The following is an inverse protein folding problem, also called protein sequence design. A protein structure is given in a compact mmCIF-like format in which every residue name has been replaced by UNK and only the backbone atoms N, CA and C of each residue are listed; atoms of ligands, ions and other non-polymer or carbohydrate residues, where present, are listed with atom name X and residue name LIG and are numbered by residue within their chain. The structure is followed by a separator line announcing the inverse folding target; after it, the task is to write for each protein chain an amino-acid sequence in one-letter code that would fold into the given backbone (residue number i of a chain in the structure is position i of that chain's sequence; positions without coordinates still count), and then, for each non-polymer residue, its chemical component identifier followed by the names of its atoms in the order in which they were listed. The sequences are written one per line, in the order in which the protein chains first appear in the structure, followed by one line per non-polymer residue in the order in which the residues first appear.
data_IF_621929395027
#
_entry.id   IF_621929395027
#
_cell.length_a   1.000
_cell.length_b   1.000
_cell.length_c   1.000
_cell.angle_alpha   90.00
_cell.angle_beta   90.00
_cell.angle_gamma   90.00
#
_symmetry.space_group_name_H-M   'P 1'
#
loop_
_entity.id
_entity.type
_entity.pdbx_description
1 polymer ?
#
# COMPACT_ATOMS: atom_id res chain seq x y z
N UNK A 1 -4.37 -2.15 -56.37
CA UNK A 1 -5.52 -2.35 -55.59
C UNK A 1 -5.55 -1.36 -54.79
N UNK A 2 -6.85 -1.05 -54.14
CA UNK A 2 -8.02 -0.05 -53.71
C UNK A 2 -7.14 0.51 -51.65
N UNK A 3 -7.22 2.10 -51.72
CA UNK A 3 -6.13 2.69 -50.56
C UNK A 3 -7.05 2.23 -49.49
N UNK A 4 -5.96 1.78 -48.39
CA UNK A 4 -5.93 1.20 -47.22
C UNK A 4 -6.45 2.64 -45.88
N UNK A 5 -8.05 3.22 -45.75
CA UNK A 5 -8.34 3.95 -44.97
C UNK A 5 -7.63 3.99 -43.69
N UNK A 6 -6.55 4.71 -43.11
CA UNK A 6 -6.20 4.71 -41.71
C UNK A 6 -7.49 5.26 -40.90
N UNK A 7 -8.30 4.29 -40.10
CA UNK A 7 -9.53 5.35 -39.31
C UNK A 7 -8.44 5.29 -38.13
N UNK A 8 -8.30 6.48 -38.09
CA UNK A 8 -7.71 6.88 -36.27
C UNK A 8 -9.11 7.16 -35.69
N UNK A 9 -9.76 5.72 -34.71
CA UNK A 9 -10.06 6.04 -33.54
C UNK A 9 -9.78 6.37 -32.71
N UNK A 10 -9.61 7.88 -32.07
CA UNK A 10 -9.58 8.28 -30.89
C UNK A 10 -9.80 7.58 -29.77
N UNK A 11 -9.68 6.52 -29.11
CA UNK A 11 -10.44 6.29 -27.85
C UNK A 11 -9.65 6.95 -26.82
N UNK A 12 -10.54 8.15 -26.52
CA UNK A 12 -10.24 8.86 -24.87
C UNK A 12 -10.99 8.10 -23.66
N UNK A 13 -10.22 7.44 -23.00
CA UNK A 13 -11.38 6.94 -21.61
C UNK A 13 -10.44 7.91 -21.10
N UNK A 14 -11.65 8.59 -20.03
CA UNK A 14 -11.36 9.63 -18.64
C UNK A 14 -10.47 8.90 -17.75
N UNK A 15 -9.59 9.62 -17.72
CA UNK A 15 -8.44 9.57 -16.62
C UNK A 15 -9.39 10.30 -15.26
N UNK A 16 -9.81 9.21 -14.58
CA UNK A 16 -10.72 9.61 -12.90
C UNK A 16 -8.79 10.22 -12.45
N UNK A 17 -9.06 11.48 -12.72
CA UNK A 17 -8.16 12.37 -11.65
C UNK A 17 -8.82 12.07 -10.03
N UNK A 18 -8.22 10.98 -9.89
CA UNK A 18 -8.70 11.16 -8.09
C UNK A 18 -7.60 12.22 -7.88
N UNK A 19 -7.76 13.54 -7.81
CA UNK A 19 -7.25 14.32 -7.03
C UNK A 19 -7.62 14.18 -5.28
N UNK A 20 -7.04 13.46 -5.07
CA UNK A 20 -6.38 13.28 -3.16
C UNK A 20 -5.70 14.31 -3.22
N UNK A 21 -6.22 15.77 -3.16
CA UNK A 21 -5.19 16.72 -2.89
C UNK A 21 -4.51 17.09 -1.28
N UNK A 22 -3.58 16.89 -1.22
CA UNK A 22 -2.35 16.54 0.20
C UNK A 22 -2.81 17.75 0.98
N UNK A 23 -3.06 17.53 2.15
CA UNK A 23 -3.34 18.85 2.92
C UNK A 23 -2.03 19.20 3.97
N UNK A 24 -2.42 20.48 4.23
CA UNK A 24 -1.48 20.96 4.59
C UNK A 24 -0.52 20.60 6.11
N UNK A 25 -0.25 19.96 6.81
CA UNK A 25 0.74 19.29 7.99
C UNK A 25 0.16 20.76 8.78
N UNK A 26 0.23 21.64 8.96
CA UNK A 26 -0.65 22.73 9.92
C UNK A 26 -1.90 22.63 10.41
N UNK A 27 -2.38 22.18 9.20
CA UNK A 27 -4.03 21.50 9.23
C UNK A 27 -4.48 20.06 9.97
N UNK A 28 -3.43 19.30 10.41
CA UNK A 28 -3.38 17.90 10.67
C UNK A 28 -3.95 18.32 12.59
N UNK A 29 -4.25 17.66 13.38
CA UNK A 29 -4.01 17.87 14.72
C UNK A 29 -3.34 17.40 15.31
N UNK A 30 -2.51 17.70 16.76
CA UNK A 30 -0.86 17.78 17.01
C UNK A 30 -1.16 16.39 17.50
N UNK A 31 -2.29 15.99 17.87
CA UNK A 31 -1.81 14.34 18.36
C UNK A 31 -1.67 13.32 17.49
N UNK A 32 -2.73 13.48 16.27
CA UNK A 32 -2.59 12.58 15.10
C UNK A 32 -0.39 12.77 14.25
N UNK A 33 -0.12 14.41 14.14
CA UNK A 33 1.09 14.42 14.14
C UNK A 33 2.10 13.59 15.19
N UNK A 34 1.81 13.60 16.36
CA UNK A 34 2.41 13.50 17.41
C UNK A 34 2.01 11.76 17.53
N UNK A 35 1.51 11.46 17.10
CA UNK A 35 1.19 9.73 17.07
C UNK A 35 2.41 9.20 15.74
N UNK A 36 2.41 10.04 14.86
CA UNK A 36 3.21 9.43 13.78
C UNK A 36 4.78 9.63 14.33
N UNK A 37 4.98 10.65 14.41
CA UNK A 37 6.32 11.09 15.14
C UNK A 37 6.80 10.25 16.00
N UNK A 38 6.07 9.97 16.87
CA UNK A 38 6.56 9.11 18.35
C UNK A 38 7.28 7.87 18.03
N UNK A 39 6.12 7.10 16.78
CA UNK A 39 6.57 5.71 16.35
C UNK A 39 7.70 5.88 14.94
N UNK A 40 7.94 6.76 14.59
CA UNK A 40 9.05 7.30 13.28
C UNK A 40 9.20 8.53 14.17
N UNK A 41 10.15 8.59 14.88
CA UNK A 41 11.15 9.80 14.95
C UNK A 41 11.91 10.50 13.88
N UNK A 42 12.51 9.63 12.89
CA UNK A 42 13.11 10.02 12.19
C UNK A 42 12.63 10.62 10.56
N UNK A 43 11.06 10.54 11.00
CA UNK A 43 10.35 10.89 9.66
C UNK A 43 10.50 12.00 9.51
N UNK A 44 10.40 12.40 8.01
CA UNK A 44 10.47 13.89 7.64
C UNK A 44 9.67 13.86 6.38
N UNK A 45 9.33 15.55 5.81
CA UNK A 45 8.60 15.51 4.58
C UNK A 45 7.32 14.86 4.57
N UNK A 46 6.52 14.50 5.56
CA UNK A 46 5.10 14.04 5.71
C UNK A 46 4.16 14.68 4.71
N UNK A 47 3.91 13.92 3.74
CA UNK A 47 3.10 14.15 3.06
C UNK A 47 1.17 13.65 4.04
N UNK A 48 0.21 14.10 3.50
CA UNK A 48 -0.64 14.02 4.73
C UNK A 48 -2.28 14.00 3.53
N UNK A 49 -2.87 12.77 3.84
CA UNK A 49 -4.09 12.77 3.46
C UNK A 49 -5.34 12.57 4.50
N UNK A 50 -6.72 12.96 4.12
CA UNK A 50 -7.81 12.71 5.55
C UNK A 50 -8.85 12.49 4.89
N UNK A 51 -9.65 11.38 5.07
CA UNK A 51 -10.48 10.49 4.26
C UNK A 51 -11.65 9.95 6.17
N UNK A 52 -12.87 10.56 5.97
CA UNK A 52 -13.43 10.27 6.88
C UNK A 52 -13.37 10.02 8.11
N UNK A 53 -12.44 11.43 8.53
CA UNK A 53 -11.78 11.24 10.27
C UNK A 53 -10.50 10.32 10.12
N UNK A 54 -10.09 9.52 9.20
CA UNK A 54 -8.51 8.81 9.41
C UNK A 54 -7.72 9.99 8.58
N UNK A 55 -7.04 9.82 9.11
CA UNK A 55 -5.42 10.65 8.70
C UNK A 55 -4.61 9.65 7.98
N UNK A 56 -3.54 10.11 7.16
CA UNK A 56 -2.66 9.02 6.25
C UNK A 56 -1.44 9.98 6.29
N UNK A 57 -0.76 9.32 6.61
CA UNK A 57 0.58 10.25 6.59
C UNK A 57 1.29 9.18 5.51
N UNK A 58 2.13 9.62 4.57
CA UNK A 58 2.78 9.37 3.67
C UNK A 58 4.37 9.80 3.64
N UNK A 59 5.60 8.96 4.22
CA UNK A 59 6.68 9.63 4.07
C UNK A 59 8.13 8.02 3.74
N UNK A 60 9.20 8.53 3.37
CA UNK A 60 10.45 7.80 3.46
C UNK A 60 11.23 7.26 4.60
N UNK A 61 11.45 6.41 4.85
CA UNK A 61 12.64 6.34 5.88
C UNK A 61 13.07 4.56 5.48
N UNK A 62 14.76 5.46 5.55
CA UNK A 62 15.68 3.74 5.28
C UNK A 62 15.69 3.31 3.43
N UNK A 63 14.85 4.74 2.80
CA UNK A 63 14.77 3.80 1.67
C UNK A 63 13.50 2.72 1.36
N UNK A 64 12.99 2.94 2.54
CA UNK A 64 11.36 2.21 2.36
C UNK A 64 10.35 3.27 2.62
N UNK A 65 9.11 3.25 1.41
CA UNK A 65 7.85 4.20 1.53
C UNK A 65 7.11 3.34 2.99
N UNK A 66 6.27 4.53 3.61
CA UNK A 66 5.65 4.21 4.94
C UNK A 66 4.62 4.69 4.44
N UNK A 67 3.23 3.92 4.80
CA UNK A 67 1.75 4.82 5.07
C UNK A 67 1.57 4.35 6.29
N UNK A 68 0.83 5.27 7.00
CA UNK A 68 0.59 5.35 8.72
C UNK A 68 -0.73 5.93 8.93
N UNK A 69 -2.15 5.18 8.71
CA UNK A 69 -3.73 5.37 8.68
C UNK A 69 -3.26 5.92 10.58
N UNK A 70 -4.09 6.79 10.74
CA UNK A 70 -4.24 7.71 12.24
C UNK A 70 -5.28 8.01 12.53
N UNK A 71 -6.18 7.76 13.41
CA UNK A 71 -7.54 8.07 13.81
C UNK A 71 -7.33 9.52 14.40
N UNK A 72 -8.69 10.39 14.97
CA UNK A 72 -8.62 11.51 15.33
C UNK A 72 -8.16 11.88 16.95
N UNK A 73 -7.81 10.35 17.49
CA UNK A 73 -7.92 10.35 18.73
C UNK A 73 -6.50 9.96 18.96
N UNK A 74 -5.51 10.09 17.99
CA UNK A 74 -3.68 9.72 17.93
C UNK A 74 -3.71 8.27 17.88
N UNK A 75 -4.35 7.57 17.39
CA UNK A 75 -4.36 5.97 17.43
C UNK A 75 -3.80 5.05 16.27
N UNK A 76 -2.79 4.88 15.82
CA UNK A 76 -2.29 3.88 14.88
C UNK A 76 -3.15 2.72 14.46
N UNK A 77 -3.62 3.08 13.49
CA UNK A 77 -4.94 2.08 13.24
C UNK A 77 -4.41 1.02 12.37
N UNK A 78 -3.46 1.39 11.33
CA UNK A 78 -2.94 0.63 9.76
C UNK A 78 -1.16 1.24 9.92
N UNK A 79 -0.22 0.63 9.82
CA UNK A 79 1.10 0.92 8.78
C UNK A 79 1.64 0.06 7.98
N UNK A 80 1.57 0.08 6.59
CA UNK A 80 2.01 -0.08 5.45
C UNK A 80 3.44 0.38 5.58
N UNK A 81 4.47 -0.51 5.05
CA UNK A 81 5.51 -0.38 4.54
C UNK A 81 6.17 -1.09 3.60
N UNK A 82 6.53 -0.34 2.58
CA UNK A 82 6.86 -1.38 1.23
C UNK A 82 8.34 -1.83 1.33
N UNK A 83 8.37 -2.99 1.20
CA UNK A 83 9.37 -4.44 1.31
C UNK A 83 9.99 -4.69 0.32
N UNK A 84 11.13 -4.82 0.14
CA UNK A 84 12.14 -5.66 -0.87
C UNK A 84 11.52 -7.11 -1.21
N UNK A 85 11.88 -7.44 -1.91
CA UNK A 85 11.70 -9.06 -1.80
C UNK A 85 12.36 -10.22 -0.84
N UNK A 86 13.70 -9.60 -0.98
CA UNK A 86 14.79 -9.98 0.57
C UNK A 86 14.10 -10.30 1.51
N UNK A 87 13.50 -9.36 2.58
CA UNK A 87 12.64 -9.03 3.40
C UNK A 87 11.62 -9.76 3.72
N UNK A 88 11.08 -10.50 2.67
CA UNK A 88 9.55 -11.24 2.61
C UNK A 88 10.05 -12.47 3.67
N UNK A 89 9.51 -12.71 4.50
CA UNK A 89 9.97 -14.25 5.50
C UNK A 89 9.98 -15.50 4.40
N UNK A 90 10.98 -15.83 4.57
CA UNK A 90 11.27 -16.94 3.79
C UNK A 90 9.78 -18.36 3.63
N UNK A 91 9.45 -18.53 4.51
CA UNK A 91 8.19 -19.33 4.31
C UNK A 91 7.11 -18.92 3.48
N UNK A 92 6.76 -17.28 3.27
CA UNK A 92 5.80 -16.91 2.67
C UNK A 92 6.42 -17.17 1.07
N UNK A 93 8.08 -16.49 1.21
CA UNK A 93 8.49 -16.42 -0.29
C UNK A 93 8.70 -17.83 -1.15
N UNK A 94 8.53 -18.82 0.03
CA UNK A 94 8.76 -20.35 -0.67
C UNK A 94 7.20 -21.04 -1.40
N UNK A 95 6.09 -20.51 -0.17
CA UNK A 95 4.63 -20.64 -0.90
C UNK A 95 4.72 -19.79 -2.01
N UNK A 96 4.63 -18.27 -2.40
CA UNK A 96 4.46 -17.88 -3.02
C UNK A 96 5.13 -18.30 -4.60
N UNK A 97 6.48 -18.35 -4.68
CA UNK A 97 7.11 -19.31 -5.59
C UNK A 97 6.89 -20.40 -5.96
N UNK A 98 6.24 -21.23 -5.30
CA UNK A 98 5.47 -23.03 -5.63
C UNK A 98 4.27 -22.57 -6.27
N UNK A 99 3.58 -21.49 -5.91
CA UNK A 99 1.96 -21.72 -6.14
C UNK A 99 2.18 -20.62 -7.67
N UNK A 100 2.72 -20.05 -7.66
CA UNK A 100 3.49 -18.67 -8.72
C UNK A 100 4.64 -18.58 -9.47
N UNK A 101 4.90 -19.71 -10.21
CA UNK A 101 5.95 -20.48 -10.61
C UNK A 101 6.41 -19.44 -12.09
N UNK A 102 5.36 -18.84 -12.69
CA UNK A 102 5.81 -18.08 -13.63
C UNK A 102 5.51 -16.98 -13.88
N UNK A 103 5.03 -16.59 -12.43
CA UNK A 103 5.16 -14.77 -12.49
C UNK A 103 6.39 -14.51 -11.68
N UNK A 104 6.04 -12.73 -11.85
CA UNK A 104 7.57 -12.25 -11.15
C UNK A 104 6.94 -11.15 -10.15
N UNK A 105 7.70 -11.74 -9.12
CA UNK A 105 7.40 -11.00 -7.81
C UNK A 105 7.47 -9.25 -8.45
N UNK A 106 6.84 -8.06 -7.96
CA UNK A 106 6.72 -7.16 -7.91
C UNK A 106 6.82 -6.24 -7.09
N UNK A 107 5.56 -5.63 -6.35
CA UNK A 107 6.15 -4.53 -5.56
C UNK A 107 5.52 -5.72 -3.94
N UNK A 108 6.02 -5.36 -3.02
CA UNK A 108 5.24 -6.32 -1.62
C UNK A 108 5.72 -5.08 -0.70
N UNK A 109 4.48 -5.38 0.10
CA UNK A 109 4.28 -4.76 1.89
C UNK A 109 4.17 -5.55 2.70
N UNK A 110 5.13 -4.86 3.80
CA UNK A 110 4.83 -5.53 5.46
C UNK A 110 3.46 -4.58 6.22
N UNK A 111 2.74 -5.29 6.91
CA UNK A 111 1.25 -4.53 6.84
C UNK A 111 0.76 -5.04 8.20
N UNK A 112 0.99 -3.94 9.07
CA UNK A 112 0.64 -3.80 10.40
C UNK A 112 -0.73 -3.39 10.76
N UNK A 113 -1.56 -4.22 11.37
CA UNK A 113 -3.01 -3.90 11.97
C UNK A 113 -3.24 -4.29 12.89
N UNK A 114 -3.19 -3.64 14.16
CA UNK A 114 -3.22 -3.86 15.50
C UNK A 114 -2.19 -4.36 16.09
N UNK A 115 -2.70 -6.11 16.40
CA UNK A 115 -0.80 -6.82 16.55
C UNK A 115 -0.44 -7.55 15.60
N UNK A 116 -1.20 -7.62 14.81
CA UNK A 116 -1.27 -8.96 13.51
C UNK A 116 -0.55 -8.32 12.61
N UNK A 117 0.55 -9.03 11.66
CA UNK A 117 1.64 -8.69 10.96
C UNK A 117 1.09 -9.68 9.03
N UNK A 118 0.63 -8.73 8.34
CA UNK A 118 0.52 -9.49 7.11
C UNK A 118 1.27 -8.81 5.99
N UNK A 119 1.82 -9.65 4.79
CA UNK A 119 2.21 -9.13 3.80
C UNK A 119 1.53 -9.88 2.64
N UNK A 120 1.40 -8.81 1.85
CA UNK A 120 0.66 -8.09 0.37
C UNK A 120 2.01 -8.43 -0.55
N UNK A 121 1.71 -9.48 -1.49
CA UNK A 121 2.53 -9.24 -2.58
C UNK A 121 2.18 -9.31 -3.61
N UNK A 122 2.73 -8.61 -4.73
CA UNK A 122 2.15 -8.47 -6.02
C UNK A 122 2.55 -9.02 -7.04
N UNK A 123 1.83 -9.71 -7.96
CA UNK A 123 2.85 -11.14 -8.58
C UNK A 123 2.39 -10.46 -10.06
N UNK A 124 3.32 -9.90 -10.88
CA UNK A 124 2.65 -9.71 -12.33
C UNK A 124 3.29 -10.89 -13.12
N UNK A 125 1.73 -11.43 -14.09
CA UNK A 125 1.59 -12.43 -14.75
C UNK A 125 0.86 -11.90 -16.19
N UNK A 126 0.75 -12.43 -16.82
CA UNK A 126 0.47 -12.64 -18.23
C UNK A 126 -0.75 -11.88 -18.53
N UNK A 127 -1.74 -11.91 -17.29
CA UNK A 127 -2.94 -11.43 -17.59
C UNK A 127 -3.53 -10.19 -16.37
N UNK A 128 -1.82 -9.88 -16.28
CA UNK A 128 -2.29 -8.47 -15.10
C UNK A 128 -2.14 -8.84 -13.77
N UNK A 129 -1.75 -8.26 -12.92
CA UNK A 129 -1.28 -8.09 -11.81
C UNK A 129 -2.07 -8.50 -10.58
N UNK A 130 -1.97 -9.52 -9.99
CA UNK A 130 -2.52 -9.91 -8.75
C UNK A 130 -2.25 -9.80 -7.33
N UNK A 131 -2.42 -9.76 -6.36
CA UNK A 131 -2.08 -9.55 -4.96
C UNK A 131 -2.67 -10.30 -4.31
N UNK A 132 -1.23 -11.36 -3.02
CA UNK A 132 -1.83 -11.93 -2.28
C UNK A 132 -1.74 -11.84 -0.90
N UNK A 133 -2.10 -11.93 -0.32
CA UNK A 133 -1.90 -11.29 1.19
C UNK A 133 -1.26 -12.96 2.39
N UNK A 134 -0.49 -12.97 2.74
CA UNK A 134 -0.38 -14.29 3.85
C UNK A 134 0.23 -13.54 5.74
N UNK A 135 -0.38 -13.94 6.43
CA UNK A 135 0.04 -13.93 7.69
C UNK A 135 1.22 -13.85 7.81
N UNK A 136 1.75 -13.63 8.90
CA UNK A 136 3.57 -13.74 9.37
C UNK A 136 3.72 -15.08 9.60
N UNK A 137 2.86 -16.21 9.80
CA UNK A 137 2.71 -17.57 9.85
C UNK A 137 2.70 -17.97 8.47
N UNK A 138 2.67 -17.17 7.27
CA UNK A 138 2.71 -17.73 6.06
C UNK A 138 1.38 -18.27 5.65
N UNK A 139 0.17 -18.46 6.13
CA UNK A 139 -1.19 -18.64 5.86
C UNK A 139 -1.96 -17.86 4.86
N UNK A 140 -2.37 -17.98 3.99
CA UNK A 140 -2.89 -17.45 3.07
C UNK A 140 -4.42 -16.37 3.25
N UNK A 141 -4.00 -15.57 3.29
CA UNK A 141 -5.10 -14.98 4.29
C UNK A 141 -6.81 -13.99 2.71
N UNK A 142 -7.60 -13.71 3.08
CA UNK A 142 -8.49 -13.14 2.24
C UNK A 142 -7.97 -11.57 1.85
N UNK A 143 -7.86 -10.76 1.37
CA UNK A 143 -7.40 -9.47 1.01
C UNK A 143 -8.00 -8.75 1.88
N UNK A 144 -9.23 -9.00 2.58
CA UNK A 144 -10.31 -7.79 3.15
C UNK A 144 -10.01 -7.96 4.24
N UNK A 145 -9.15 -8.90 5.31
CA UNK A 145 -8.51 -8.65 5.90
C UNK A 145 -7.74 -6.82 6.46
N UNK A 146 -6.96 -6.41 5.25
CA UNK A 146 -6.08 -5.39 5.17
C UNK A 146 -6.58 -4.12 5.70
N UNK A 147 -8.47 -4.05 5.35
CA UNK A 147 -9.52 -3.09 5.70
C UNK A 147 -9.91 -3.16 6.58
N UNK A 148 -9.51 -4.18 7.55
CA UNK A 148 -10.37 -4.32 8.86
C UNK A 148 -9.59 -3.14 9.89
N UNK A 149 -9.21 -2.08 9.32
CA UNK A 149 -8.96 -1.48 10.48
C UNK A 149 -9.90 -0.60 11.77
N UNK A 150 -9.28 -0.92 12.92
CA UNK A 150 -10.02 -0.67 13.79
C UNK A 150 -10.91 0.97 13.43
N UNK A 151 -12.28 1.02 14.53
CA UNK A 151 -13.19 1.69 14.44
C UNK A 151 -12.79 2.87 15.78
#
# INVERSE_FOLDING_TARGET
MKSLKCIVLAFLPLSFISCASTIAQQEIPSVVINAVMTKYPNAKDLEWEVKNGIYEAEFDLDKNDYEVWVNTQGTILKVEEEIRNDQIPAVILAKVKAEFKDYKLDDSKRIEIGKSIYYEIEIDGALGDQKVVYSEKGEKQDPFVLTKIGK
#
